data_IF_622763175907
#
_entry.id   IF_622763175907
#
_cell.length_a   1.000
_cell.length_b   1.000
_cell.length_c   1.000
_cell.angle_alpha   90.00
_cell.angle_beta   90.00
_cell.angle_gamma   90.00
#
_symmetry.space_group_name_H-M   'P 1'
#
loop_
_entity.id
_entity.type
_entity.pdbx_description
1 polymer ?
#
# COMPACT_ATOMS: atom_id res chain seq x y z
N UNK A 1 24.55 -20.05 15.27
CA UNK A 1 24.00 -20.10 14.52
C UNK A 1 23.27 -18.89 14.13
N UNK A 2 23.79 -18.04 14.25
CA UNK A 2 23.14 -17.13 14.16
C UNK A 2 22.40 -17.29 13.56
N UNK A 3 21.64 -16.83 13.07
CA UNK A 3 21.18 -16.76 12.67
C UNK A 3 21.17 -15.44 12.21
N UNK A 4 21.78 -15.60 11.42
CA UNK A 4 21.61 -13.71 11.02
C UNK A 4 19.89 -13.25 10.70
N UNK A 5 19.13 -13.62 11.36
CA UNK A 5 18.49 -13.42 11.48
C UNK A 5 18.34 -12.05 10.88
N UNK A 6 19.43 -11.73 11.41
CA UNK A 6 18.84 -9.47 11.48
C UNK A 6 18.80 -9.38 9.75
N UNK A 7 18.60 -10.35 8.64
CA UNK A 7 18.58 -9.83 7.67
C UNK A 7 17.42 -10.06 7.05
N UNK A 8 16.79 -11.03 8.28
CA UNK A 8 14.85 -10.95 7.72
C UNK A 8 13.89 -10.06 7.80
N UNK A 9 13.90 -10.10 6.66
CA UNK A 9 12.54 -8.65 6.22
C UNK A 9 11.17 -9.21 6.27
N UNK A 10 10.77 -8.89 7.54
CA UNK A 10 9.47 -9.28 7.90
C UNK A 10 8.83 -8.42 6.73
N UNK A 11 7.82 -9.60 5.81
CA UNK A 11 6.98 -8.95 4.69
C UNK A 11 5.18 -9.63 5.50
N UNK A 12 4.28 -8.62 5.41
CA UNK A 12 2.92 -8.68 5.76
C UNK A 12 2.42 -9.13 4.35
N UNK A 13 1.62 -10.05 3.71
CA UNK A 13 0.77 -9.75 2.86
C UNK A 13 -0.61 -10.90 2.53
N UNK A 14 -1.59 -10.04 1.63
CA UNK A 14 -2.46 -9.93 2.37
C UNK A 14 -3.21 -10.65 0.20
N UNK A 15 -3.85 -11.60 0.32
CA UNK A 15 -4.87 -11.48 -1.60
C UNK A 15 -5.91 -11.58 -1.57
N UNK A 16 -6.87 -10.43 -1.84
CA UNK A 16 -7.99 -10.11 -2.22
C UNK A 16 -8.48 -10.01 -2.97
N UNK A 17 -9.80 -9.75 -3.39
CA UNK A 17 -10.35 -9.40 -4.73
C UNK A 17 -11.12 -8.13 -4.58
N UNK A 18 -10.59 -7.54 -5.45
CA UNK A 18 -11.13 -5.95 -5.52
C UNK A 18 -12.13 -6.02 -6.83
N UNK A 19 -13.28 -5.16 -6.74
CA UNK A 19 -14.24 -4.68 -7.88
C UNK A 19 -13.83 -3.24 -8.69
N UNK A 20 -13.35 -3.43 -9.74
CA UNK A 20 -12.93 -1.88 -10.07
C UNK A 20 -14.49 -1.05 -10.53
N UNK A 21 -15.07 -0.62 -9.79
CA UNK A 21 -16.29 0.18 -9.72
C UNK A 21 -16.08 1.25 -11.02
N UNK A 22 -15.18 1.87 -11.71
CA UNK A 22 -15.16 2.97 -12.58
C UNK A 22 -15.08 1.87 -13.96
N UNK A 23 -14.86 0.55 -13.79
CA UNK A 23 -15.02 -0.11 -15.29
C UNK A 23 -15.86 -1.58 -15.23
N UNK A 24 -17.21 -1.21 -14.92
CA UNK A 24 -18.04 -2.57 -14.40
C UNK A 24 -17.82 -3.77 -15.71
N UNK A 25 -17.39 -3.88 -16.83
CA UNK A 25 -17.03 -4.80 -17.49
C UNK A 25 -15.77 -5.36 -16.73
N UNK A 26 -15.35 -5.01 -16.19
CA UNK A 26 -14.11 -5.98 -15.82
C UNK A 26 -14.26 -6.94 -14.69
N UNK A 27 -14.52 -8.32 -14.40
CA UNK A 27 -15.15 -8.82 -13.16
C UNK A 27 -14.68 -8.42 -12.13
N UNK A 28 -13.64 -9.03 -12.32
CA UNK A 28 -12.55 -8.60 -10.76
C UNK A 28 -11.42 -8.15 -10.72
N UNK A 29 -10.59 -7.86 -9.98
CA UNK A 29 -9.20 -7.32 -9.51
C UNK A 29 -8.78 -7.80 -9.24
N UNK A 30 -7.48 -8.81 -9.30
CA UNK A 30 -6.78 -9.45 -8.18
C UNK A 30 -5.98 -8.31 -7.45
N UNK A 31 -5.97 -9.04 -6.20
CA UNK A 31 -4.86 -7.39 -5.66
C UNK A 31 -3.77 -8.25 -4.45
N UNK A 32 -3.07 -8.55 -4.11
CA UNK A 32 -1.96 -8.40 -3.31
C UNK A 32 -2.02 -7.12 -2.41
N UNK A 33 -1.59 -7.12 -1.20
CA UNK A 33 -1.71 -6.46 -0.30
C UNK A 33 -0.33 -6.67 0.54
N UNK A 34 0.61 -5.47 0.36
CA UNK A 34 2.14 -6.01 1.07
C UNK A 34 2.57 -5.09 1.73
N UNK A 35 2.96 -5.50 2.68
CA UNK A 35 3.84 -4.27 3.79
C UNK A 35 5.27 -4.69 4.38
N UNK A 36 6.06 -4.42 4.10
CA UNK A 36 7.48 -4.70 4.24
C UNK A 36 8.07 -4.07 5.68
N UNK A 37 8.60 -4.66 7.15
CA UNK A 37 8.48 -4.08 8.14
C UNK A 37 9.66 -2.46 7.83
N UNK A 38 10.81 -3.61 6.69
CA UNK A 38 11.84 -1.94 6.97
C UNK A 38 11.57 -0.77 6.04
N UNK A 39 10.09 -0.69 5.60
CA UNK A 39 9.73 0.17 4.61
C UNK A 39 8.35 0.80 5.49
N UNK A 40 8.20 1.10 6.98
CA UNK A 40 7.21 1.21 7.78
C UNK A 40 5.91 1.80 7.44
N UNK A 41 6.27 2.97 6.79
CA UNK A 41 5.31 4.03 6.25
C UNK A 41 4.34 3.62 5.04
N UNK A 42 4.69 2.90 4.38
CA UNK A 42 4.39 2.67 2.96
C UNK A 42 3.40 0.77 2.92
N UNK A 43 2.41 1.27 2.49
CA UNK A 43 1.63 -0.35 1.90
C UNK A 43 2.14 -0.48 0.54
N UNK A 44 1.99 -1.27 -0.63
CA UNK A 44 2.00 -1.96 -1.55
C UNK A 44 0.70 -2.44 -1.86
N UNK A 45 0.31 -1.98 -2.97
CA UNK A 45 -0.96 -2.67 -3.74
C UNK A 45 -0.87 -2.85 -4.80
N UNK A 46 -0.58 -4.82 -5.13
CA UNK A 46 -0.33 -5.30 -6.64
C UNK A 46 -1.62 -5.56 -7.45
N UNK A 47 -2.02 -4.65 -8.96
CA UNK A 47 -3.07 -5.11 -9.38
C UNK A 47 -2.89 -6.09 -9.81
N UNK A 48 -3.61 -7.04 -10.54
CA UNK A 48 -4.00 -8.07 -11.65
C UNK A 48 -5.27 -8.37 -12.01
N UNK A 49 -4.86 -8.32 -13.39
CA UNK A 49 -6.43 -8.60 -14.24
C UNK A 49 -5.97 -9.27 -15.44
N UNK A 50 -6.63 -10.24 -15.67
CA UNK A 50 -6.14 -11.45 -16.52
C UNK A 50 -5.86 -10.95 -17.75
N UNK A 51 -4.42 -11.58 -18.55
CA UNK A 51 -3.83 -10.99 -19.08
C UNK A 51 -3.00 -10.01 -19.27
N UNK A 52 -3.24 -9.10 -18.10
CA UNK A 52 -2.35 -7.89 -18.31
C UNK A 52 -1.19 -7.86 -17.40
N UNK A 53 -0.20 -6.72 -17.63
CA UNK A 53 0.84 -6.95 -16.59
C UNK A 53 0.28 -5.72 -15.14
N UNK A 54 1.39 -6.75 -14.17
CA UNK A 54 0.74 -5.82 -12.98
C UNK A 54 1.01 -5.31 -12.76
N UNK A 55 0.14 -4.10 -11.82
CA UNK A 55 0.57 -2.19 -11.71
C UNK A 55 0.62 -1.91 -9.84
N UNK A 56 1.77 -1.80 -9.98
CA UNK A 56 1.98 -1.77 -7.89
C UNK A 56 1.93 -0.63 -7.74
N UNK A 57 0.93 0.27 -7.09
CA UNK A 57 0.65 1.20 -6.55
C UNK A 57 1.14 1.16 -4.96
N UNK A 58 2.40 2.01 -4.68
CA UNK A 58 2.93 2.58 -3.19
C UNK A 58 2.67 3.89 -2.46
N UNK A 59 1.54 3.54 -1.32
CA UNK A 59 0.92 4.75 -0.69
C UNK A 59 1.73 4.48 0.83
N UNK A 60 1.02 5.78 1.63
CA UNK A 60 1.38 5.73 2.81
C UNK A 60 0.41 4.63 3.97
N UNK A 61 0.88 3.87 4.44
CA UNK A 61 0.20 2.80 5.40
C UNK A 61 -1.01 4.08 6.35
N UNK A 62 -0.60 5.29 6.76
CA UNK A 62 -2.12 5.72 7.22
C UNK A 62 -2.89 6.14 6.46
N UNK A 63 -2.29 6.35 5.07
CA UNK A 63 -3.90 6.90 4.63
C UNK A 63 -4.54 5.58 4.10
N UNK A 64 -4.09 4.29 4.60
CA UNK A 64 -5.05 3.23 4.19
C UNK A 64 -5.56 3.15 5.46
N UNK A 65 -5.33 3.35 6.51
CA UNK A 65 -5.46 2.80 8.00
C UNK A 65 -6.58 3.92 8.42
N UNK A 66 -6.45 5.56 7.65
CA UNK A 66 -7.45 6.36 8.21
C UNK A 66 -8.54 6.31 6.97
N UNK A 67 -8.53 5.75 5.93
CA UNK A 67 -9.51 5.66 4.61
C UNK A 67 -10.33 4.59 5.00
N UNK A 68 -9.80 3.76 5.98
CA UNK A 68 -10.81 2.62 6.15
C UNK A 68 -11.87 3.04 7.41
N UNK A 69 -11.69 4.21 7.76
CA UNK A 69 -12.42 4.83 8.35
C UNK A 69 -13.11 6.44 7.99
N UNK A 70 -12.63 7.17 7.74
CA UNK A 70 -12.87 8.05 6.96
C UNK A 70 -12.05 8.54 5.70
N UNK A 71 -12.54 9.12 5.06
CA UNK A 71 -12.34 9.90 3.65
C UNK A 71 -10.82 10.72 3.98
N UNK A 72 -10.02 9.98 3.33
CA UNK A 72 -8.15 10.41 3.34
C UNK A 72 -7.61 10.60 2.35
N UNK A 73 -6.77 11.44 2.10
CA UNK A 73 -6.07 11.28 1.40
C UNK A 73 -6.29 13.15 0.00
N UNK A 74 -5.24 13.09 -0.60
CA UNK A 74 -5.63 14.77 -1.36
C UNK A 74 -4.72 14.58 -2.91
N UNK A 75 -3.90 13.48 -3.31
CA UNK A 75 -2.62 13.08 -3.83
C UNK A 75 -3.61 12.55 -4.57
N UNK A 76 -2.50 11.54 -5.78
CA UNK A 76 -3.25 10.54 -6.42
C UNK A 76 -3.82 9.42 -6.30
N UNK A 77 -3.76 9.21 -4.85
CA UNK A 77 -4.63 7.82 -4.37
C UNK A 77 -5.50 8.83 -3.23
N UNK A 78 -6.74 7.80 -3.23
CA UNK A 78 -7.65 8.63 -2.16
C UNK A 78 -8.59 7.38 -1.62
N UNK A 79 -9.06 6.84 -0.42
CA UNK A 79 -9.01 5.75 0.15
C UNK A 79 -10.32 6.47 1.38
N UNK A 80 -11.64 6.04 0.98
CA UNK A 80 -12.81 6.52 1.77
C UNK A 80 -13.47 4.89 2.05
N UNK A 81 -14.25 4.91 3.13
CA UNK A 81 -15.33 3.81 3.22
C UNK A 81 -16.31 4.02 2.33
N UNK A 82 -17.25 2.97 2.75
CA UNK A 82 -18.62 3.40 1.81
C UNK A 82 -19.61 2.11 2.51
N UNK A 83 -20.66 1.82 2.71
CA UNK A 83 -21.56 0.87 2.77
C UNK A 83 -20.98 -0.52 2.44
N UNK A 84 -20.49 -0.47 0.88
CA UNK A 84 -20.04 -1.75 0.47
C UNK A 84 -18.80 -2.35 0.37
N UNK A 85 -17.84 -1.21 0.99
CA UNK A 85 -16.18 -1.59 1.84
C UNK A 85 -15.48 -0.50 1.58
N UNK A 86 -14.38 -0.47 1.23
CA UNK A 86 -13.25 0.83 1.34
C UNK A 86 -13.12 1.24 -0.36
N UNK A 87 -13.03 2.28 -0.46
CA UNK A 87 -13.00 2.60 -2.06
C UNK A 87 -11.51 2.97 -1.99
N UNK A 88 -10.41 2.46 -2.79
CA UNK A 88 -9.53 2.98 -3.22
C UNK A 88 -9.35 3.80 -4.68
N UNK A 89 -9.16 4.78 -4.63
CA UNK A 89 -9.12 5.55 -5.94
C UNK A 89 -7.98 5.54 -6.52
N UNK A 90 -7.08 5.57 -7.71
CA UNK A 90 -6.14 5.70 -7.89
C UNK A 90 -5.72 6.96 -8.97
N UNK A 91 -5.19 7.73 -9.51
CA UNK A 91 -5.11 8.66 -10.34
C UNK A 91 -3.90 8.62 -11.39
N UNK A 92 -3.46 8.60 -12.62
CA UNK A 92 -2.08 8.54 -13.03
C UNK A 92 -2.65 9.59 -14.72
N UNK A 93 -2.24 10.68 -14.20
CA UNK A 93 -2.23 11.60 -15.39
C UNK A 93 -3.67 11.83 -15.21
N UNK A 94 -4.49 11.81 -16.58
CA UNK A 94 -5.53 11.28 -17.11
C UNK A 94 -6.73 10.63 -16.71
N UNK A 95 -5.81 9.29 -16.64
CA UNK A 95 -6.67 8.06 -15.68
C UNK A 95 -7.03 8.07 -14.61
N UNK A 96 -7.97 7.15 -14.54
CA UNK A 96 -8.96 7.13 -12.62
C UNK A 96 -9.45 5.88 -12.92
N UNK A 97 -8.87 4.99 -11.46
CA UNK A 97 -9.55 3.88 -11.65
C UNK A 97 -10.18 3.84 -10.12
N UNK A 98 -11.31 3.50 -9.89
CA UNK A 98 -11.93 3.42 -8.49
C UNK A 98 -12.41 2.08 -8.04
N UNK A 99 -11.30 1.28 -7.07
CA UNK A 99 -11.38 -0.33 -6.36
C UNK A 99 -12.38 -0.07 -5.64
N UNK A 100 -12.97 -1.31 -5.18
CA UNK A 100 -13.97 -1.54 -4.30
C UNK A 100 -13.60 -2.85 -3.65
N UNK A 101 -12.90 -2.77 -2.20
CA UNK A 101 -12.43 -3.36 -0.97
C UNK A 101 -13.08 -4.31 -0.42
N UNK A 102 -13.20 -5.55 0.14
CA UNK A 102 -13.89 -5.84 1.41
C UNK A 102 -13.53 -5.52 2.11
N UNK A 103 -14.20 -4.64 3.18
CA UNK A 103 -13.97 -4.03 4.50
C UNK A 103 -12.91 -4.91 5.17
N UNK A 104 -13.47 -5.89 5.61
CA UNK A 104 -12.36 -7.20 6.34
C UNK A 104 -11.28 -7.23 6.05
N UNK A 105 -11.45 -7.60 4.82
CA UNK A 105 -9.99 -7.96 4.34
C UNK A 105 -9.13 -6.78 4.38
N UNK A 106 -9.01 -5.76 4.04
CA UNK A 106 -8.74 -4.37 4.51
C UNK A 106 -8.78 -4.49 6.03
N UNK A 107 -9.11 -4.62 6.52
CA UNK A 107 -9.31 -4.33 8.35
C UNK A 107 -8.39 -5.67 9.21
N UNK A 108 -8.20 -6.25 8.06
CA UNK A 108 -7.17 -7.67 8.66
C UNK A 108 -5.76 -7.56 8.36
N UNK A 109 -5.68 -6.63 7.02
CA UNK A 109 -4.56 -6.40 6.55
C UNK A 109 -3.61 -5.55 7.39
N UNK A 110 -4.51 -4.31 7.61
CA UNK A 110 -4.43 -3.33 8.84
C UNK A 110 -3.29 -4.02 10.10
N UNK A 111 -4.40 -4.75 10.67
CA UNK A 111 -4.55 -4.94 12.32
C UNK A 111 -3.13 -6.31 11.86
N UNK A 112 -2.79 -6.77 10.95
CA UNK A 112 -1.30 -7.33 10.95
C UNK A 112 -0.34 -6.63 10.33
N UNK A 113 -0.55 -5.94 9.93
CA UNK A 113 0.62 -4.83 10.34
C UNK A 113 0.90 -4.28 11.50
N UNK A 114 -0.30 -3.51 11.97
CA UNK A 114 -0.03 -3.40 13.26
C UNK A 114 0.64 -3.95 14.31
N UNK A 115 0.42 -5.19 14.23
CA UNK A 115 0.73 -5.78 15.12
C UNK A 115 2.54 -6.04 15.26
N UNK A 116 3.37 -6.30 13.62
CA UNK A 116 4.52 -6.01 13.79
C UNK A 116 5.10 -4.85 13.45
N UNK A 117 4.03 -4.19 13.46
CA UNK A 117 5.28 -2.39 13.34
C UNK A 117 3.99 -1.29 13.81
N UNK A 118 3.97 -1.16 15.47
CA UNK A 118 2.75 -0.35 15.81
C UNK A 118 2.95 1.15 15.40
N UNK A 119 2.13 1.97 15.08
CA UNK A 119 2.30 3.10 14.91
C UNK A 119 3.57 3.97 15.19
N UNK A 120 3.53 4.12 16.95
CA UNK A 120 4.49 4.83 17.45
C UNK A 120 5.69 3.91 17.35
N UNK A 121 6.20 3.00 16.56
CA UNK A 121 7.25 2.02 16.47
C UNK A 121 7.79 2.71 14.97
N UNK A 122 7.27 3.18 14.60
CA UNK A 122 7.15 3.11 12.67
C UNK A 122 8.62 3.47 12.26
N UNK A 123 8.83 4.59 13.34
CA UNK A 123 10.40 5.16 13.08
C UNK A 123 11.99 4.48 13.24
N UNK A 124 11.36 3.77 14.35
CA UNK A 124 12.50 2.62 14.90
C UNK A 124 12.98 1.56 13.86
N UNK A 125 12.00 1.00 12.75
CA UNK A 125 11.74 -0.04 12.07
C UNK A 125 12.12 0.28 10.72
N UNK A 126 12.65 2.30 10.31
CA UNK A 126 13.12 2.75 8.58
C UNK A 126 14.44 2.91 9.02
N UNK A 127 14.61 2.55 7.97
CA UNK A 127 16.31 2.75 7.93
C UNK A 127 16.60 3.35 7.06
N UNK A 128 16.68 4.98 7.68
CA UNK A 128 17.44 6.14 6.90
C UNK A 128 18.30 5.90 6.52
N UNK A 129 19.44 5.19 6.63
CA UNK A 129 20.58 5.00 5.68
C UNK A 129 20.45 4.56 4.56
N UNK A 130 19.87 3.28 4.46
CA UNK A 130 19.47 2.74 3.08
C UNK A 130 18.60 3.33 2.43
N UNK A 131 17.59 4.53 2.53
CA UNK A 131 16.82 4.85 1.90
C UNK A 131 17.65 6.10 1.76
N UNK A 132 18.52 6.98 1.88
CA UNK A 132 19.39 7.99 1.91
C UNK A 132 20.35 7.51 0.64
N UNK A 133 20.59 6.14 0.97
CA UNK A 133 21.62 5.47 -0.39
C UNK A 133 21.07 5.24 -1.47
N UNK A 134 19.58 4.86 -1.42
CA UNK A 134 19.03 4.77 -2.99
C UNK A 134 18.80 6.01 -3.39
N UNK A 135 19.04 7.36 -2.98
CA UNK A 135 18.44 8.52 -3.86
C UNK A 135 19.24 9.11 -4.65
N UNK A 136 19.48 9.66 -5.58
CA UNK A 136 20.13 9.76 -6.97
C UNK A 136 21.15 11.24 -6.50
N UNK A 137 22.72 10.53 -6.73
CA UNK A 137 23.27 11.78 -6.26
C UNK A 137 23.23 12.97 -6.74
N UNK A 138 22.53 14.13 -5.78
CA UNK A 138 22.37 15.49 -6.77
C UNK A 138 23.76 16.14 -5.99
N UNK A 139 23.89 17.13 -7.36
CA UNK A 139 24.62 17.59 -7.25
C UNK A 139 24.48 19.11 -6.95
N UNK A 140 25.55 20.07 -6.19
CA UNK A 140 24.79 21.16 -5.75
C UNK A 140 24.62 21.91 -6.69
N UNK A 141 25.41 21.86 -7.91
CA UNK A 141 25.15 22.49 -9.33
C UNK A 141 24.61 22.32 -9.83
N UNK A 142 23.06 21.75 -9.52
CA UNK A 142 22.88 21.31 -10.62
C UNK A 142 21.01 21.39 -10.75
N UNK A 143 21.12 22.88 -9.80
CA UNK A 143 19.93 23.14 -9.42
C UNK A 143 18.81 24.02 -10.67
#
# INVERSE_FOLDING_TARGET
>A
MTQDTAVVHQMITATTEMLLISDPAIPAVHADLRYYCDDPFAVQVLLSIEQSPAICWTFSRDLLISGATMPSGVGDVQVYPTHDGVIIELRSGTSAAALLAYAPDVAEFIDQTLAVVPVDAEIEHYDLEAELAQLPVHDPHDV
#
